data_IF_036921680480
#
_entry.id   IF_036921680480
#
_cell.length_a   1.000
_cell.length_b   1.000
_cell.length_c   1.000
_cell.angle_alpha   90.00
_cell.angle_beta   90.00
_cell.angle_gamma   90.00
#
_symmetry.space_group_name_H-M   'P 1'
#
loop_
_entity.id
_entity.type
_entity.pdbx_description
1 polymer ?
#
# COMPACT_ATOMS: atom_id res chain seq x y z
N UNK A 1 1.37 -16.93 -4.03
CA UNK A 1 1.27 -15.35 -3.90
C UNK A 1 2.51 -14.56 -4.33
N UNK A 2 2.61 -14.10 -4.53
CA UNK A 2 3.52 -12.51 -5.71
C UNK A 2 3.04 -11.41 -5.14
N UNK A 3 4.12 -10.43 -4.44
CA UNK A 3 4.17 -9.47 -4.44
C UNK A 3 4.86 -8.62 -5.10
N UNK A 4 4.32 -7.88 -6.01
CA UNK A 4 5.30 -7.01 -6.96
C UNK A 4 5.15 -5.67 -6.64
N UNK A 5 6.44 -4.71 -6.78
CA UNK A 5 6.37 -3.50 -6.16
C UNK A 5 7.35 -2.79 -7.50
N UNK A 6 6.69 -1.93 -7.82
CA UNK A 6 7.94 -1.29 -8.70
C UNK A 6 8.81 -0.45 -7.84
N UNK A 7 10.06 -0.18 -8.47
CA UNK A 7 11.18 0.58 -8.08
C UNK A 7 10.56 1.78 -7.39
N UNK A 8 9.42 2.41 -7.33
CA UNK A 8 9.21 4.11 -6.70
C UNK A 8 8.77 3.57 -5.43
N UNK A 9 7.97 2.25 -5.07
CA UNK A 9 7.03 2.07 -3.85
C UNK A 9 7.48 1.19 -2.84
N UNK A 10 9.01 0.57 -2.88
CA UNK A 10 9.78 0.02 -2.32
C UNK A 10 11.09 0.16 -1.73
N UNK A 11 11.54 1.32 -1.97
CA UNK A 11 12.85 1.87 -1.81
C UNK A 11 13.17 1.96 -0.31
N UNK A 12 12.51 1.79 0.61
CA UNK A 12 11.92 2.22 2.23
C UNK A 12 11.85 1.20 2.99
N UNK A 13 12.55 0.37 3.77
CA UNK A 13 12.12 -0.59 4.92
C UNK A 13 12.27 0.44 5.97
N UNK A 14 11.75 0.09 6.82
CA UNK A 14 11.35 0.76 8.36
C UNK A 14 12.73 0.98 8.97
N UNK A 15 14.05 0.46 8.23
CA UNK A 15 15.18 0.48 8.95
C UNK A 15 15.99 1.75 8.00
N UNK A 16 15.63 1.39 6.78
CA UNK A 16 16.23 2.83 5.59
C UNK A 16 15.39 4.35 6.03
N UNK A 17 14.54 4.14 6.12
CA UNK A 17 14.01 5.11 6.78
C UNK A 17 14.07 5.79 8.06
N UNK A 18 14.46 5.25 9.50
CA UNK A 18 14.92 5.48 9.81
C UNK A 18 16.41 5.83 10.04
N UNK A 19 17.19 5.76 8.72
CA UNK A 19 18.31 6.74 8.28
C UNK A 19 18.06 7.99 7.72
N UNK A 20 16.67 7.70 7.30
CA UNK A 20 16.75 9.38 6.63
C UNK A 20 15.65 10.07 7.41
N UNK A 21 15.46 10.24 8.35
CA UNK A 21 14.83 10.47 9.05
C UNK A 21 15.97 12.44 9.11
N UNK A 22 15.33 14.01 8.51
CA UNK A 22 16.40 14.87 8.16
C UNK A 22 16.44 15.12 9.78
N UNK A 23 16.97 16.13 9.76
CA UNK A 23 17.47 16.92 10.86
C UNK A 23 16.03 17.96 11.09
N UNK A 24 15.26 17.06 12.50
CA UNK A 24 14.40 18.29 13.22
C UNK A 24 14.01 19.09 13.48
N UNK A 25 15.98 19.45 13.98
CA UNK A 25 15.76 20.98 14.59
C UNK A 25 15.51 22.36 13.77
N UNK A 26 14.93 22.20 12.89
CA UNK A 26 14.32 23.19 11.95
C UNK A 26 13.02 23.93 11.89
N UNK A 27 12.47 22.86 13.19
CA UNK A 27 11.16 22.85 13.66
C UNK A 27 11.05 23.06 15.10
N UNK A 28 11.60 24.48 15.70
CA UNK A 28 11.62 24.74 16.78
C UNK A 28 10.37 24.89 17.61
N UNK A 29 9.18 24.78 17.09
CA UNK A 29 8.00 24.87 17.76
C UNK A 29 7.30 24.30 18.65
N UNK A 30 7.83 22.60 17.98
CA UNK A 30 8.06 21.33 19.01
C UNK A 30 9.20 20.60 18.71
N UNK A 31 9.30 19.70 19.83
CA UNK A 31 10.49 18.59 19.47
C UNK A 31 10.43 17.78 18.32
N UNK A 32 10.71 17.93 17.18
CA UNK A 32 10.61 17.40 16.24
C UNK A 32 10.59 15.54 16.40
N UNK A 33 11.26 15.14 17.00
CA UNK A 33 11.29 13.58 17.23
C UNK A 33 10.34 13.35 18.28
N UNK A 34 9.79 13.89 19.53
CA UNK A 34 9.06 13.61 19.81
C UNK A 34 7.39 13.43 19.21
N UNK A 35 7.01 14.16 18.41
CA UNK A 35 6.21 14.71 16.92
C UNK A 35 6.03 13.64 16.17
N UNK A 36 7.50 13.06 15.57
CA UNK A 36 7.64 12.21 14.66
C UNK A 36 6.87 11.18 15.47
N UNK A 37 7.40 10.60 16.66
CA UNK A 37 7.03 9.36 17.30
C UNK A 37 5.79 9.68 17.72
N UNK A 38 5.19 10.37 17.92
CA UNK A 38 3.66 10.35 18.48
C UNK A 38 3.24 10.27 16.92
N UNK A 39 3.01 11.13 15.61
CA UNK A 39 2.30 10.89 14.25
C UNK A 39 2.65 9.56 13.89
N UNK A 40 3.96 8.45 14.42
CA UNK A 40 3.95 7.14 13.86
C UNK A 40 2.71 6.55 14.50
N UNK A 41 2.77 6.60 15.58
CA UNK A 41 1.87 5.90 16.42
C UNK A 41 0.56 5.78 16.00
N UNK A 42 0.44 7.15 16.14
CA UNK A 42 -1.21 7.35 16.08
C UNK A 42 -1.74 7.13 14.53
N UNK A 43 -0.78 6.73 13.33
CA UNK A 43 -1.09 5.88 12.18
C UNK A 43 -0.82 4.49 11.93
N UNK A 44 -0.13 4.55 13.14
CA UNK A 44 -0.21 2.31 13.18
C UNK A 44 -1.22 1.89 13.43
N UNK A 45 -1.97 2.98 14.76
CA UNK A 45 -3.12 2.55 15.46
C UNK A 45 -4.54 2.80 14.62
N UNK A 46 -4.36 4.02 13.70
CA UNK A 46 -5.22 4.35 12.96
C UNK A 46 -5.02 4.70 11.62
N UNK A 47 -4.84 3.47 11.19
CA UNK A 47 -4.15 3.46 9.35
C UNK A 47 -5.08 4.59 8.45
N UNK A 48 -6.46 4.41 9.13
CA UNK A 48 -7.43 5.64 8.12
C UNK A 48 -7.12 6.82 8.19
N UNK A 49 -6.62 7.51 9.11
CA UNK A 49 -6.18 9.10 9.04
C UNK A 49 -4.89 8.85 7.63
N UNK A 50 -4.77 10.05 7.70
CA UNK A 50 -4.18 10.82 7.39
C UNK A 50 -3.23 11.62 7.91
N UNK A 51 -1.63 11.46 7.02
CA UNK A 51 -0.66 12.56 8.08
C UNK A 51 -0.39 13.81 8.49
N UNK A 52 -1.33 14.34 7.21
CA UNK A 52 -1.86 15.74 7.60
C UNK A 52 -2.40 15.86 8.32
N UNK A 53 -3.68 15.07 9.13
CA UNK A 53 -4.33 15.73 9.79
C UNK A 53 -4.09 15.39 10.87
N UNK A 54 -2.61 14.58 11.16
CA UNK A 54 -2.44 13.98 12.29
C UNK A 54 -1.57 14.83 12.84
N UNK A 55 -0.53 15.69 11.98
CA UNK A 55 0.34 16.14 12.00
C UNK A 55 -0.48 17.77 12.68
N UNK A 56 -1.52 18.09 12.06
CA UNK A 56 -1.89 19.45 12.46
C UNK A 56 -2.83 19.06 13.50
N UNK A 57 -3.53 18.19 14.09
CA UNK A 57 -3.83 17.85 15.44
C UNK A 57 -2.76 18.18 16.31
N UNK A 58 -1.58 17.80 15.89
CA UNK A 58 -0.63 17.55 16.77
C UNK A 58 0.26 18.85 17.40
N UNK A 59 0.56 19.88 16.65
CA UNK A 59 0.87 20.77 16.22
C UNK A 59 -0.54 22.08 16.84
N UNK A 60 -1.72 22.10 16.69
CA UNK A 60 -2.45 22.70 17.33
C UNK A 60 -3.09 22.14 18.90
N UNK A 61 -2.79 21.13 18.94
CA UNK A 61 -2.67 20.91 20.30
C UNK A 61 -1.65 21.28 21.46
N UNK A 62 -0.35 21.43 20.94
CA UNK A 62 1.00 21.90 21.29
C UNK A 62 1.15 23.40 21.68
N UNK A 63 0.88 23.66 20.23
CA UNK A 63 0.62 25.50 19.68
C UNK A 63 -0.50 25.84 19.37
N UNK A 64 -1.41 26.42 19.96
CA UNK A 64 -2.61 27.13 19.47
C UNK A 64 -2.21 28.33 18.55
N UNK A 65 -1.34 28.65 19.18
CA UNK A 65 -0.93 29.92 18.05
C UNK A 65 -0.17 29.98 17.00
N UNK A 66 0.63 28.35 16.24
CA UNK A 66 0.84 28.71 14.84
C UNK A 66 -0.05 28.76 13.57
N UNK A 67 0.53 29.40 13.00
CA UNK A 67 -0.12 29.20 11.55
C UNK A 67 -0.57 28.42 10.46
N UNK A 68 -1.22 28.75 10.20
CA UNK A 68 -1.56 27.75 9.04
C UNK A 68 -0.79 26.99 7.78
N UNK A 69 -0.02 28.74 7.55
CA UNK A 69 1.19 28.31 6.35
C UNK A 69 2.64 27.97 7.00
N UNK A 70 2.61 27.82 8.27
CA UNK A 70 3.94 27.45 9.18
C UNK A 70 3.31 25.64 9.80
N UNK A 71 2.26 25.65 9.62
CA UNK A 71 1.62 24.00 9.67
C UNK A 71 1.86 23.51 8.24
N UNK A 72 1.99 23.88 7.26
CA UNK A 72 2.10 23.34 5.95
C UNK A 72 3.68 22.84 6.04
N UNK A 73 4.43 24.17 5.93
CA UNK A 73 5.60 24.07 6.29
C UNK A 73 6.18 22.88 6.44
N UNK A 74 5.37 22.27 7.87
CA UNK A 74 6.12 21.05 8.52
C UNK A 74 5.82 19.98 8.17
N UNK A 75 4.56 20.18 7.86
CA UNK A 75 3.89 18.91 7.23
C UNK A 75 5.00 18.45 5.62
N UNK A 76 4.76 19.26 5.00
CA UNK A 76 6.22 19.00 3.88
C UNK A 76 7.58 18.76 4.43
N UNK A 77 7.81 19.14 5.77
CA UNK A 77 9.46 18.07 6.02
C UNK A 77 8.98 17.58 7.00
N UNK A 78 7.86 16.61 7.31
CA UNK A 78 7.67 15.40 7.90
C UNK A 78 7.10 14.31 7.04
N UNK A 79 7.02 14.65 5.51
CA UNK A 79 7.04 13.51 4.73
C UNK A 79 7.29 12.17 4.92
N UNK A 80 8.86 11.99 5.14
CA UNK A 80 9.26 10.45 5.25
C UNK A 80 8.24 9.69 6.32
N UNK A 81 7.47 10.48 7.34
CA UNK A 81 6.43 9.44 7.93
C UNK A 81 5.87 9.07 7.13
N UNK A 82 5.04 9.58 5.92
CA UNK A 82 4.27 8.89 4.88
C UNK A 82 5.40 7.52 4.02
N UNK A 83 6.33 7.57 3.87
CA UNK A 83 7.28 6.55 3.66
C UNK A 83 7.54 5.84 4.79
N UNK A 84 7.72 5.52 5.82
CA UNK A 84 7.52 4.84 6.87
C UNK A 84 6.25 4.12 7.14
N UNK A 85 5.57 4.83 7.18
CA UNK A 85 3.81 4.24 7.76
C UNK A 85 3.97 3.38 6.26
N UNK A 86 3.93 3.94 5.13
CA UNK A 86 3.58 2.45 3.55
C UNK A 86 4.24 1.46 3.72
N UNK A 87 6.06 1.20 4.30
CA UNK A 87 7.17 0.54 4.31
C UNK A 87 6.15 -0.92 5.47
N UNK A 88 6.14 0.16 6.94
CA UNK A 88 5.49 -0.88 7.96
C UNK A 88 4.73 -1.20 7.62
N UNK A 89 3.58 -0.59 6.57
CA UNK A 89 2.43 -1.60 6.71
C UNK A 89 2.49 -2.88 5.43
N UNK A 90 3.20 -2.30 4.66
CA UNK A 90 3.26 -3.37 3.75
C UNK A 90 4.27 -4.46 3.94
N UNK A 91 4.99 -4.36 4.99
CA UNK A 91 6.08 -5.28 5.69
C UNK A 91 4.80 -6.30 6.47
N UNK A 92 4.01 -5.79 7.10
CA UNK A 92 3.17 -6.39 8.11
C UNK A 92 1.83 -7.23 7.34
N UNK A 93 1.87 -6.76 6.41
CA UNK A 93 1.04 -7.84 5.23
C UNK A 93 1.66 -8.83 4.50
N UNK A 94 2.93 -8.54 4.20
CA UNK A 94 4.08 -9.78 3.95
C UNK A 94 4.10 -10.41 5.13
N UNK A 95 4.74 -9.97 6.36
CA UNK A 95 5.00 -10.78 7.64
C UNK A 95 3.82 -12.15 7.84
N UNK A 96 2.41 -10.97 8.24
CA UNK A 96 1.29 -11.91 8.69
C UNK A 96 1.48 -12.79 7.91
N UNK A 97 1.47 -12.70 6.23
CA UNK A 97 0.96 -14.33 5.42
C UNK A 97 2.36 -14.75 5.43
N UNK A 98 4.14 -14.90 5.33
CA UNK A 98 4.25 -15.37 5.75
C UNK A 98 4.99 -16.37 6.93
N UNK A 99 4.87 -15.81 8.29
CA UNK A 99 4.44 -16.51 9.88
C UNK A 99 3.30 -17.19 9.49
N UNK A 100 1.94 -17.07 8.86
CA UNK A 100 0.80 -18.17 8.77
C UNK A 100 1.21 -19.57 7.78
N UNK A 101 2.41 -19.14 6.93
CA UNK A 101 2.72 -20.50 6.19
C UNK A 101 2.31 -20.32 4.61
N UNK A 102 1.82 -19.28 3.90
CA UNK A 102 1.80 -18.70 3.03
C UNK A 102 3.09 -18.11 2.15
N UNK A 103 3.49 -18.70 1.32
CA UNK A 103 4.11 -18.37 0.23
C UNK A 103 4.35 -17.43 -0.44
N UNK A 104 5.13 -16.20 -0.18
CA UNK A 104 5.01 -14.87 -0.89
C UNK A 104 6.28 -15.14 -1.61
N UNK A 105 6.66 -14.56 -3.29
CA UNK A 105 7.47 -14.37 -3.92
C UNK A 105 7.57 -12.25 -3.44
N UNK A 106 8.07 -12.15 -3.23
CA UNK A 106 8.57 -10.34 -2.80
C UNK A 106 9.76 -9.70 -4.02
N UNK A 107 9.59 -8.78 -4.62
CA UNK A 107 10.23 -8.18 -5.60
C UNK A 107 10.47 -6.98 -4.82
N UNK A 108 11.54 -6.43 -5.08
CA UNK A 108 12.26 -5.51 -5.18
C UNK A 108 13.30 -5.12 -3.69
N UNK A 109 13.77 -4.15 -3.67
CA UNK A 109 15.01 -3.95 -2.19
C UNK A 109 14.52 -4.19 -1.12
N UNK A 110 15.44 -4.45 -0.22
CA UNK A 110 15.30 -5.11 1.20
C UNK A 110 14.65 -6.08 2.02
N UNK A 111 14.06 -7.03 1.17
CA UNK A 111 13.19 -7.99 1.33
C UNK A 111 13.66 -9.16 2.11
N UNK A 112 15.24 -9.53 1.56
CA UNK A 112 17.03 -9.95 1.88
C UNK A 112 17.31 -9.57 3.22
N UNK A 113 16.79 -8.47 3.70
CA UNK A 113 17.64 -8.12 4.73
C UNK A 113 16.76 -7.53 6.03
N UNK A 114 15.46 -8.03 5.92
CA UNK A 114 14.62 -7.89 7.13
C UNK A 114 14.97 -9.44 7.95
N UNK A 115 14.29 -8.91 9.64
CA UNK A 115 14.81 -9.74 10.54
C UNK A 115 14.29 -11.43 10.27
N UNK A 116 13.06 -11.51 9.59
CA UNK A 116 12.36 -12.67 9.35
C UNK A 116 13.09 -13.11 7.99
N UNK A 117 13.86 -12.54 7.02
CA UNK A 117 14.02 -12.89 6.08
C UNK A 117 14.77 -14.55 5.69
N UNK A 118 15.05 -15.20 6.53
CA UNK A 118 14.98 -16.50 6.25
C UNK A 118 13.89 -17.64 7.02
N UNK A 119 12.50 -16.77 6.79
CA UNK A 119 11.38 -17.59 6.59
C UNK A 119 11.51 -18.52 5.16
N UNK A 120 11.20 -19.77 5.22
CA UNK A 120 10.89 -20.04 4.02
C UNK A 120 9.92 -20.05 2.96
N UNK A 121 8.49 -19.40 3.73
CA UNK A 121 7.61 -18.57 3.51
C UNK A 121 7.97 -17.36 2.36
N UNK A 122 9.34 -17.00 2.67
CA UNK A 122 9.40 -16.01 1.99
C UNK A 122 10.70 -15.85 0.64
N UNK A 123 10.15 -15.91 -0.16
CA UNK A 123 10.61 -15.81 -1.36
C UNK A 123 11.14 -14.61 -2.09
N UNK A 124 12.55 -13.85 -1.98
CA UNK A 124 12.85 -12.89 -2.61
C UNK A 124 13.58 -13.14 -4.10
N UNK A 125 12.18 -12.27 -5.01
CA UNK A 125 12.16 -11.97 -6.24
C UNK A 125 13.48 -11.26 -6.97
N UNK A 126 14.62 -10.74 -6.15
CA UNK A 126 15.68 -9.65 -6.53
C UNK A 126 14.60 -8.45 -6.64
N UNK A 127 15.46 -7.19 -7.68
CA UNK A 127 14.68 -6.39 -8.10
C UNK A 127 14.74 -6.40 -10.01
N UNK A 128 13.40 -5.75 -9.57
CA UNK A 128 12.89 -5.77 -11.04
C UNK A 128 12.27 -4.80 -11.71
N UNK A 129 12.46 -4.35 -12.96
CA UNK A 129 12.10 -3.15 -13.62
C UNK A 129 10.72 -3.11 -13.71
N UNK A 130 10.00 -1.71 -14.31
CA UNK A 130 8.76 -1.65 -14.80
C UNK A 130 8.29 -2.83 -15.92
N UNK A 131 9.04 -3.11 -16.80
CA UNK A 131 8.55 -3.58 -17.89
C UNK A 131 7.94 -5.03 -17.79
N UNK A 132 9.35 -5.45 -16.49
CA UNK A 132 9.58 -6.95 -16.13
C UNK A 132 8.22 -7.52 -15.01
N UNK A 133 7.54 -6.51 -14.63
CA UNK A 133 6.21 -6.79 -13.69
C UNK A 133 5.50 -7.50 -14.01
N UNK A 134 4.49 -7.02 -15.46
CA UNK A 134 3.41 -7.29 -16.03
C UNK A 134 3.37 -9.12 -16.11
N UNK A 135 4.42 -9.15 -16.95
CA UNK A 135 4.50 -10.54 -16.78
C UNK A 135 4.36 -11.32 -15.54
N UNK A 136 5.15 -10.71 -14.52
CA UNK A 136 5.23 -11.58 -13.54
C UNK A 136 3.97 -12.09 -12.49
N UNK A 137 3.25 -10.70 -13.22
CA UNK A 137 1.81 -10.60 -12.46
C UNK A 137 1.04 -11.57 -13.70
N UNK A 138 1.26 -11.42 -14.58
CA UNK A 138 -0.07 -12.78 -15.51
C UNK A 138 0.57 -14.28 -14.89
N UNK A 139 1.96 -14.42 -14.46
CA UNK A 139 2.30 -15.63 -13.91
C UNK A 139 1.94 -15.68 -12.63
N UNK A 140 1.23 -14.95 -12.11
CA UNK A 140 0.92 -14.73 -10.43
C UNK A 140 -0.84 -15.40 -10.53
N UNK A 141 -0.42 -16.50 -9.67
CA UNK A 141 -2.16 -16.55 -9.13
C UNK A 141 -2.46 -15.28 -8.68
N UNK A 142 -2.04 -14.80 -7.33
CA UNK A 142 -2.55 -13.76 -6.75
C UNK A 142 -1.51 -12.63 -6.64
N UNK A 143 -1.92 -11.68 -6.80
CA UNK A 143 -1.62 -10.38 -6.55
C UNK A 143 -1.51 -9.73 -5.32
N UNK A 144 -0.56 -9.58 -4.53
CA UNK A 144 -1.08 -8.75 -3.17
C UNK A 144 -0.29 -7.11 -3.48
N UNK A 145 -1.72 -6.17 -3.24
CA UNK A 145 -0.79 -4.73 -3.12
C UNK A 145 -1.09 -4.32 -2.09
N UNK A 146 -0.47 -3.20 -1.80
CA UNK A 146 -0.76 -2.19 -0.26
C UNK A 146 -0.53 -0.82 -0.73
N UNK A 147 -1.56 0.01 -0.21
CA UNK A 147 -1.58 1.41 -0.80
C UNK A 147 -1.74 2.38 0.09
N UNK A 148 -1.12 2.26 1.30
CA UNK A 148 -1.51 3.15 2.35
C UNK A 148 -1.62 4.67 1.94
N UNK A 149 -0.96 5.03 1.07
CA UNK A 149 -1.15 6.68 0.91
C UNK A 149 -2.07 6.77 0.54
N UNK A 150 -3.07 5.68 -0.42
CA UNK A 150 -4.01 6.28 -1.20
C UNK A 150 -5.35 5.85 -0.03
N UNK A 151 -5.69 6.73 0.79
CA UNK A 151 -6.91 6.68 1.49
C UNK A 151 -8.35 6.24 0.75
N UNK A 152 -8.58 7.71 -0.39
CA UNK A 152 -9.35 7.92 -0.68
C UNK A 152 -9.36 7.11 -2.72
N UNK A 153 -8.44 6.86 -2.85
CA UNK A 153 -8.05 6.51 -3.88
C UNK A 153 -7.24 4.93 -4.59
N UNK A 154 -7.18 4.78 -5.70
CA UNK A 154 -6.15 3.32 -5.76
C UNK A 154 -4.97 3.29 -6.73
N UNK A 155 -3.82 2.41 -6.23
CA UNK A 155 -2.69 2.31 -7.01
C UNK A 155 -2.59 1.30 -8.30
N UNK A 156 -1.90 2.03 -9.45
CA UNK A 156 -2.10 1.46 -10.80
C UNK A 156 -1.22 -0.18 -10.30
N UNK A 157 -1.06 -0.48 -9.83
CA UNK A 157 -0.36 -2.29 -9.02
C UNK A 157 -1.86 -2.93 -9.41
N UNK A 158 -3.03 -2.31 -9.06
CA UNK A 158 -4.34 -3.38 -9.18
C UNK A 158 -5.01 -3.43 -9.91
N UNK A 159 -5.26 -2.59 -10.89
CA UNK A 159 -5.77 -2.47 -12.48
C UNK A 159 -4.82 -3.17 -13.07
N UNK A 160 -3.34 -3.07 -12.64
CA UNK A 160 -2.16 -3.76 -13.56
C UNK A 160 -2.23 -5.45 -13.28
N UNK A 161 -2.44 -6.03 -11.90
CA UNK A 161 -2.49 -7.16 -11.81
C UNK A 161 -3.85 -7.75 -12.33
N UNK A 162 -5.37 -6.88 -12.00
CA UNK A 162 -6.26 -7.39 -12.55
C UNK A 162 -6.13 -8.13 -14.10
N UNK A 163 -5.54 -6.99 -15.05
CA UNK A 163 -5.25 -7.01 -16.63
C UNK A 163 -4.35 -7.91 -17.01
N UNK A 164 -3.25 -8.51 -16.06
CA UNK A 164 -2.85 -9.29 -15.82
C UNK A 164 -3.77 -10.78 -16.19
N UNK A 165 -4.33 -10.75 -15.21
CA UNK A 165 -5.49 -12.04 -15.58
C UNK A 165 -5.21 -12.52 -13.98
N UNK A 166 -4.58 -12.19 -13.22
CA UNK A 166 -4.36 -12.48 -11.41
C UNK A 166 -5.85 -12.12 -10.74
N UNK A 167 -5.80 -12.62 -9.44
CA UNK A 167 -6.75 -12.62 -8.75
C UNK A 167 -6.04 -11.39 -7.85
N UNK A 168 -6.56 -10.37 -7.54
CA UNK A 168 -6.09 -9.31 -6.73
C UNK A 168 -6.45 -8.83 -5.11
N UNK A 169 -5.47 -9.10 -4.52
CA UNK A 169 -5.78 -8.91 -2.57
C UNK A 169 -4.97 -7.30 -2.33
N UNK A 170 -6.23 -6.66 -1.76
CA UNK A 170 -5.39 -5.35 -1.86
C UNK A 170 -6.05 -4.47 -0.50
N UNK A 171 -5.54 -3.97 0.32
CA UNK A 171 -6.17 -3.36 1.30
C UNK A 171 -7.24 -2.03 0.64
N UNK A 172 -7.89 -1.53 1.38
CA UNK A 172 -9.54 -1.06 1.04
C UNK A 172 -9.15 0.58 0.77
N UNK A 173 -10.18 1.25 -0.05
CA UNK A 173 -10.56 2.74 -0.35
C UNK A 173 -11.64 2.94 -0.12
N UNK A 174 -12.08 3.99 0.04
CA UNK A 174 -13.63 4.58 -0.87
C UNK A 174 -13.46 4.56 -2.09
N UNK A 175 -12.23 4.77 -2.84
CA UNK A 175 -12.64 3.99 -4.17
C UNK A 175 -12.83 3.49 -4.38
N UNK A 176 -12.45 2.41 -3.71
CA UNK A 176 -12.42 0.58 -4.40
C UNK A 176 -13.45 0.20 -4.16
N UNK A 177 -14.36 0.67 -3.39
CA UNK A 177 -15.47 0.21 -2.22
C UNK A 177 -16.75 0.73 -3.61
N UNK A 178 -16.34 1.55 -4.09
CA UNK A 178 -17.47 2.56 -5.19
C UNK A 178 -17.59 1.50 -6.84
N UNK A 179 -16.07 1.27 -6.90
CA UNK A 179 -15.97 1.02 -8.04
C UNK A 179 -15.63 -0.85 -8.49
N UNK A 180 -16.06 -1.19 -7.17
CA UNK A 180 -15.55 -3.02 -7.05
C UNK A 180 -16.66 -3.04 -5.73
N UNK A 181 -16.61 -4.86 -5.84
CA UNK A 181 -17.21 -5.64 -4.85
C UNK A 181 -16.51 -6.33 -4.72
N UNK A 182 -15.82 -6.33 -3.07
CA UNK A 182 -15.40 -7.29 -2.26
C UNK A 182 -15.72 -8.96 -2.81
N UNK A 183 -14.60 -9.55 -2.97
CA UNK A 183 -14.80 -10.82 -3.23
C UNK A 183 -15.58 -11.37 -4.87
N UNK A 184 -15.70 -9.88 -5.65
CA UNK A 184 -16.50 -10.50 -6.89
C UNK A 184 -15.69 -10.14 -7.90
N UNK A 185 -14.77 -9.43 -8.05
CA UNK A 185 -13.53 -8.48 -8.39
C UNK A 185 -12.12 -8.54 -8.16
N UNK A 186 -12.52 -8.55 -6.78
CA UNK A 186 -11.32 -8.51 -5.97
C UNK A 186 -11.23 -8.82 -4.85
N UNK A 187 -10.43 -8.57 -3.79
CA UNK A 187 -10.52 -9.45 -2.33
C UNK A 187 -9.64 -7.94 -1.63
N UNK A 188 -10.83 -6.96 -1.10
CA UNK A 188 -10.29 -6.33 0.12
C UNK A 188 -10.05 -6.62 1.62
N UNK A 189 -8.82 -6.09 1.76
CA UNK A 189 -8.81 -6.48 3.28
C UNK A 189 -8.75 -5.04 4.32
N UNK A 190 -9.25 -5.04 5.41
CA UNK A 190 -8.89 -3.79 6.39
C UNK A 190 -7.58 -3.77 6.69
N UNK A 191 -6.93 -2.53 6.84
CA UNK A 191 -5.48 -2.28 7.44
C UNK A 191 -6.07 -2.62 9.18
N UNK A 192 -6.85 -2.09 9.75
CA UNK A 192 -7.03 -2.46 10.91
C UNK A 192 -7.29 -3.24 11.79
N UNK A 193 -7.43 -4.65 10.63
CA UNK A 193 -8.00 -6.20 10.78
C UNK A 193 -7.14 -6.69 9.97
N UNK A 194 -5.79 -6.44 9.56
CA UNK A 194 -4.86 -7.20 8.96
C UNK A 194 -4.58 -8.87 9.29
N UNK A 195 -5.21 -8.88 10.53
CA UNK A 195 -4.76 -10.41 10.99
C UNK A 195 -5.68 -11.27 10.60
N UNK A 196 -6.55 -11.06 9.56
CA UNK A 196 -7.48 -11.56 8.56
C UNK A 196 -6.81 -11.70 7.25
N UNK A 197 -6.13 -11.01 6.84
CA UNK A 197 -5.81 -11.39 5.43
C UNK A 197 -5.13 -12.55 5.37
N UNK A 198 -4.19 -13.82 6.63
CA UNK A 198 -4.28 -15.13 5.80
C UNK A 198 -5.57 -15.83 5.81
N UNK A 199 -6.29 -15.52 6.14
CA UNK A 199 -7.47 -16.56 6.24
C UNK A 199 -8.46 -15.98 4.88
N UNK A 200 -8.25 -15.22 4.82
CA UNK A 200 -8.87 -14.29 2.86
C UNK A 200 -7.70 -15.03 1.82
N UNK A 201 -6.69 -14.96 2.26
CA UNK A 201 -5.46 -15.97 0.59
C UNK A 201 -5.84 -17.11 0.93
N UNK A 202 -6.43 -17.93 2.64
CA UNK A 202 -6.39 -19.14 2.39
C UNK A 202 -7.63 -19.61 1.55
N UNK A 203 -8.87 -18.93 1.66
CA UNK A 203 -9.95 -19.44 1.19
C UNK A 203 -9.90 -19.13 -0.52
N UNK A 204 -8.66 -17.98 -1.23
CA UNK A 204 -8.28 -17.75 -2.18
C UNK A 204 -7.98 -19.23 -2.94
N UNK A 205 -6.70 -19.77 -1.86
CA UNK A 205 -6.59 -21.23 -2.65
C UNK A 205 -7.30 -22.67 -2.18
N UNK A 206 -8.00 -22.03 -1.15
CA UNK A 206 -9.17 -23.38 -0.69
C UNK A 206 -10.34 -23.31 -2.33
N UNK A 207 -10.33 -22.64 -3.33
CA UNK A 207 -11.54 -22.47 -3.99
C UNK A 207 -10.77 -21.65 -5.37
N UNK A 208 -9.85 -22.36 -6.02
CA UNK A 208 -9.24 -21.94 -6.92
C UNK A 208 -10.07 -21.68 -7.95
N UNK A 209 -11.50 -22.51 -8.38
CA UNK A 209 -12.28 -22.37 -9.63
C UNK A 209 -13.08 -20.97 -9.44
N UNK A 210 -13.13 -20.45 -8.47
CA UNK A 210 -14.22 -19.54 -8.11
C UNK A 210 -13.24 -18.05 -7.82
N UNK A 211 -12.11 -18.11 -7.19
CA UNK A 211 -10.54 -17.54 -7.40
C UNK A 211 -10.07 -17.08 -8.79
N UNK A 212 -10.53 -18.15 -9.88
CA UNK A 212 -10.31 -17.44 -11.35
C UNK A 212 -11.44 -17.05 -11.85
N UNK A 213 -12.57 -17.31 -11.48
CA UNK A 213 -14.19 -15.85 -11.84
C UNK A 213 -14.03 -15.25 -11.34
N UNK A 214 -13.25 -14.84 -10.29
CA UNK A 214 -13.40 -13.54 -9.49
C UNK A 214 -12.23 -12.85 -10.39
N UNK A 215 -10.92 -13.81 -10.78
CA UNK A 215 -9.67 -12.63 -11.48
C UNK A 215 -10.64 -12.20 -12.92
N UNK A 216 -11.10 -13.24 -13.69
CA UNK A 216 -11.72 -13.12 -14.69
C UNK A 216 -13.39 -12.01 -14.92
N UNK A 217 -13.49 -11.40 -14.00
CA UNK A 217 -14.74 -10.52 -13.72
C UNK A 217 -14.05 -9.50 -13.07
N UNK A 218 -12.91 -9.47 -12.45
CA UNK A 218 -11.55 -8.20 -12.09
C UNK A 218 -11.21 -7.58 -13.45
N UNK A 219 -10.58 -8.28 -14.19
CA UNK A 219 -10.35 -8.48 -15.79
C UNK A 219 -11.25 -7.99 -16.75
N UNK A 220 -12.27 -7.98 -16.28
CA UNK A 220 -12.99 -7.37 -17.78
C UNK A 220 -13.51 -6.43 -16.68
N UNK A 221 -14.17 -6.02 -15.68
CA UNK A 221 -14.22 -4.81 -15.30
C UNK A 221 -13.23 -3.63 -15.42
N UNK A 222 -12.16 -3.71 -15.36
CA UNK A 222 -10.79 -2.97 -15.22
C UNK A 222 -11.01 -2.45 -17.31
N UNK A 223 -10.54 -4.20 -17.83
CA UNK A 223 -10.60 -3.33 -19.41
C UNK A 223 -12.04 -2.72 -19.75
N UNK A 224 -12.83 -2.56 -18.86
CA UNK A 224 -14.40 -1.49 -19.62
C UNK A 224 -13.95 -0.41 -19.29
N UNK A 225 -13.86 -0.16 -17.79
CA UNK A 225 -14.28 1.22 -17.28
C UNK A 225 -12.86 1.80 -16.91
N UNK A 226 -11.41 0.80 -16.65
CA UNK A 226 -10.39 1.51 -15.89
C UNK A 226 -8.88 1.75 -16.79
N UNK A 227 -9.27 0.90 -18.42
CA UNK A 227 -8.12 1.34 -19.04
C UNK A 227 -7.69 3.19 -19.20
N UNK A 228 -6.49 3.19 -19.85
CA UNK A 228 -5.94 4.72 -19.93
C UNK A 228 -6.70 5.54 -21.27
N UNK A 229 -7.41 4.36 -22.14
CA UNK A 229 -8.37 4.61 -23.37
C UNK A 229 -9.06 5.35 -22.84
N UNK A 230 -10.01 4.32 -21.78
CA UNK A 230 -11.43 4.76 -21.02
C UNK A 230 -11.61 5.57 -20.28
N UNK A 231 -10.09 6.21 -19.65
CA UNK A 231 -10.11 7.41 -19.11
C UNK A 231 -9.91 8.53 -20.16
N UNK A 232 -9.25 8.72 -21.05
CA UNK A 232 -8.89 9.84 -21.95
C UNK A 232 -10.58 9.63 -22.43
N UNK A 233 -11.04 9.30 -22.87
CA UNK A 233 -12.56 8.96 -23.84
C UNK A 233 -13.63 9.81 -22.32
N UNK A 234 -13.36 9.37 -21.31
CA UNK A 234 -14.48 10.44 -19.79
C UNK A 234 -13.91 11.63 -19.66
N UNK A 235 -12.92 11.80 -19.80
CA UNK A 235 -11.60 13.10 -19.83
C UNK A 235 -12.18 14.04 -21.05
N UNK A 236 -12.34 13.53 -22.36
CA UNK A 236 -13.10 14.17 -23.43
C UNK A 236 -14.47 14.76 -23.28
N UNK A 237 -15.23 13.88 -22.48
CA UNK A 237 -16.77 14.06 -22.86
C UNK A 237 -16.68 15.35 -21.73
N UNK A 238 -16.17 15.17 -20.42
CA UNK A 238 -16.07 16.01 -19.31
C UNK A 238 -16.03 17.23 -19.63
N UNK A 239 -15.49 17.27 -20.43
CA UNK A 239 -14.68 18.81 -21.21
C UNK A 239 -15.77 19.40 -22.56
N UNK A 240 -16.08 18.80 -23.03
CA UNK A 240 -16.75 19.33 -24.53
C UNK A 240 -18.23 19.35 -23.44
#
# INVERSE_FOLDING_TARGET
LRLVGSEMCIRDRIYTVAKMIPDLSSIPEVDGEEMAQAVLSELVHHPDRTTEDVIEEYLKYKRNDISEERIHEIIVQMRFIDSYATSFFREQAVRILVENGIRVTAYGTGWDQCEWSDNPYLVYGGKVLAPEILPLMNDSKIVLNTMTWFKAGAHDRIFNGMLAGAAVVTDDSTYLRREFTDGKELVMFSRNEIRTLPDRVFDLFGHMQSTQKMADCGYQAVKEHHTWKSRAEWIREAWM
#
